data_IF_662042570502
#
_entry.id   IF_662042570502
#
_cell.length_a   1.000
_cell.length_b   1.000
_cell.length_c   1.000
_cell.angle_alpha   90.00
_cell.angle_beta   90.00
_cell.angle_gamma   90.00
#
_symmetry.space_group_name_H-M   'P 1'
#
loop_
_entity.id
_entity.type
_entity.pdbx_description
1 polymer ?
#
# COMPACT_ATOMS: atom_id res chain seq x y z
N UNK A 1 21.43 -17.93 33.68
CA UNK A 1 20.31 -18.55 32.98
C UNK A 1 19.16 -17.63 33.03
N UNK A 2 18.55 -16.35 31.98
CA UNK A 2 17.61 -15.88 32.28
C UNK A 2 16.04 -16.51 32.09
N UNK A 3 15.65 -16.59 32.85
CA UNK A 3 14.00 -17.47 33.32
C UNK A 3 13.58 -16.55 31.97
N UNK A 4 12.91 -17.00 31.20
CA UNK A 4 12.09 -16.03 30.34
C UNK A 4 10.11 -16.35 31.00
N UNK A 5 10.08 -15.50 31.96
CA UNK A 5 8.73 -15.63 32.48
C UNK A 5 8.09 -15.15 31.79
N UNK A 6 6.34 -15.33 31.62
CA UNK A 6 5.50 -14.35 30.95
C UNK A 6 5.12 -13.37 32.34
N UNK A 7 5.69 -13.31 33.28
CA UNK A 7 5.52 -12.07 34.16
C UNK A 7 6.49 -11.24 33.85
N UNK A 8 7.47 -11.78 34.09
CA UNK A 8 9.13 -10.55 32.83
C UNK A 8 8.68 -10.09 32.05
N UNK A 9 8.26 -10.71 31.36
CA UNK A 9 7.99 -10.54 29.75
C UNK A 9 6.83 -8.95 29.88
N UNK A 10 5.88 -9.16 30.30
CA UNK A 10 4.27 -8.20 30.74
C UNK A 10 4.96 -7.18 31.84
N UNK A 11 6.04 -7.58 32.32
CA UNK A 11 6.26 -6.15 33.10
C UNK A 11 7.06 -5.33 32.47
N UNK A 12 8.16 -5.80 31.50
CA UNK A 12 9.16 -4.87 30.75
C UNK A 12 8.26 -4.45 29.24
N UNK A 13 6.72 -5.35 29.04
CA UNK A 13 6.01 -4.39 28.15
C UNK A 13 5.49 -3.19 28.30
N UNK A 14 5.40 -3.47 29.91
CA UNK A 14 4.61 -1.84 30.81
C UNK A 14 5.58 -1.08 30.88
N UNK A 15 7.28 -1.45 30.05
CA UNK A 15 8.22 -0.07 30.28
C UNK A 15 8.70 -0.02 32.06
N UNK A 16 8.71 -1.23 32.69
CA UNK A 16 9.06 -1.19 33.97
C UNK A 16 10.65 -2.01 33.20
N UNK A 17 11.92 -1.33 34.06
CA UNK A 17 13.26 -1.61 33.64
C UNK A 17 13.34 -2.99 33.62
N UNK A 18 13.85 -3.67 33.02
CA UNK A 18 14.73 -5.11 33.18
C UNK A 18 14.94 -5.49 34.31
N UNK A 19 16.33 -4.88 35.05
CA UNK A 19 16.53 -5.69 36.27
C UNK A 19 15.15 -5.64 37.16
N UNK A 20 14.19 -4.87 37.31
CA UNK A 20 13.03 -4.71 38.48
C UNK A 20 12.11 -6.12 37.96
N UNK A 21 11.51 -6.03 36.71
CA UNK A 21 11.04 -6.69 36.23
C UNK A 21 11.46 -8.04 36.34
N UNK A 22 13.04 -8.46 36.41
CA UNK A 22 13.57 -9.91 36.87
C UNK A 22 12.98 -10.40 38.30
N UNK A 23 13.55 -9.28 39.16
CA UNK A 23 13.42 -9.57 40.60
C UNK A 23 11.80 -9.82 40.93
N UNK A 24 11.02 -8.90 40.67
CA UNK A 24 9.53 -8.97 40.73
C UNK A 24 8.65 -10.30 40.17
N UNK A 25 9.54 -10.79 38.86
CA UNK A 25 8.99 -11.76 38.38
C UNK A 25 9.54 -13.30 38.72
N UNK A 26 11.15 -13.25 39.60
CA UNK A 26 11.36 -14.69 40.42
C UNK A 26 10.14 -15.27 41.09
N UNK A 27 9.58 -15.97 40.91
CA UNK A 27 8.97 -17.20 41.30
C UNK A 27 7.35 -16.92 41.34
N UNK A 28 6.97 -15.89 40.68
CA UNK A 28 5.55 -15.10 40.67
C UNK A 28 4.96 -14.87 39.70
N UNK A 29 3.69 -15.17 39.99
CA UNK A 29 2.50 -15.09 39.01
C UNK A 29 2.05 -13.81 38.81
N UNK A 30 1.87 -13.33 37.37
CA UNK A 30 1.48 -11.63 37.13
C UNK A 30 0.20 -11.66 38.15
N UNK A 31 -0.65 -12.30 38.74
CA UNK A 31 -1.61 -11.89 39.21
C UNK A 31 -1.30 -11.72 41.30
N UNK A 32 0.12 -12.59 41.50
CA UNK A 32 0.75 -12.12 42.83
C UNK A 32 1.58 -10.94 42.79
N UNK A 33 2.00 -9.79 41.53
CA UNK A 33 2.53 -9.06 40.89
C UNK A 33 1.48 -7.52 41.15
N UNK A 34 0.41 -7.83 41.27
CA UNK A 34 -0.52 -7.24 40.66
C UNK A 34 -1.02 -6.56 42.36
N UNK A 35 -0.95 -7.63 42.96
CA UNK A 35 -1.69 -7.10 44.86
C UNK A 35 0.01 -6.69 45.83
N UNK A 36 0.52 -6.36 44.90
CA UNK A 36 2.23 -6.10 46.14
C UNK A 36 1.71 -4.72 45.99
N UNK A 37 2.28 -4.08 47.09
CA UNK A 37 2.07 -2.41 47.78
C UNK A 37 3.28 -2.14 47.61
N UNK A 38 3.17 -0.90 47.42
CA UNK A 38 4.62 -0.08 46.93
C UNK A 38 5.67 -0.30 47.98
N UNK A 39 5.33 -0.78 49.29
CA UNK A 39 6.27 -1.55 49.79
C UNK A 39 6.86 -2.55 50.32
N UNK A 40 6.35 -3.51 49.85
CA UNK A 40 6.56 -4.98 49.05
C UNK A 40 7.45 -4.49 47.79
N UNK A 41 7.41 -4.15 46.97
CA UNK A 41 7.87 -3.67 45.50
C UNK A 41 9.64 -3.44 45.86
N UNK A 42 9.62 -1.56 47.15
CA UNK A 42 10.89 -1.89 47.39
C UNK A 42 11.54 -2.68 48.02
N UNK A 43 10.87 -3.21 48.83
CA UNK A 43 11.90 -4.48 49.61
C UNK A 43 12.17 -5.77 48.90
N UNK A 44 11.61 -6.10 47.59
CA UNK A 44 12.12 -7.22 46.95
C UNK A 44 12.81 -6.62 45.89
N UNK A 45 12.62 -5.01 45.21
CA UNK A 45 13.42 -4.91 44.42
C UNK A 45 14.60 -4.17 44.67
N UNK A 46 14.89 -4.25 46.14
CA UNK A 46 16.13 -3.22 46.70
C UNK A 46 16.47 -1.77 46.14
N UNK A 47 15.57 -1.13 46.32
CA UNK A 47 15.28 0.15 45.99
C UNK A 47 14.61 1.05 46.76
N UNK A 48 14.73 2.46 46.35
CA UNK A 48 14.64 3.41 46.64
C UNK A 48 12.76 3.36 46.74
N UNK A 49 11.67 4.63 47.95
CA UNK A 49 10.68 3.88 48.27
C UNK A 49 10.03 5.01 46.85
N UNK A 50 10.66 6.15 46.13
CA UNK A 50 10.19 6.68 45.07
C UNK A 50 10.24 6.14 43.87
N UNK A 51 11.32 5.01 43.35
CA UNK A 51 11.00 4.32 42.33
C UNK A 51 10.18 2.90 42.49
N UNK A 52 9.82 2.84 43.82
CA UNK A 52 8.75 1.56 44.51
C UNK A 52 7.63 2.45 43.98
N UNK A 53 7.34 3.55 44.46
CA UNK A 53 5.90 4.12 44.24
C UNK A 53 5.75 4.26 42.67
N UNK A 54 6.74 4.43 41.86
CA UNK A 54 6.90 4.80 40.19
C UNK A 54 6.26 3.26 39.32
N UNK A 55 7.08 2.29 40.04
CA UNK A 55 6.47 0.86 39.51
C UNK A 55 5.62 0.48 39.53
N UNK A 56 5.14 0.39 41.08
CA UNK A 56 3.41 0.23 41.81
C UNK A 56 2.32 1.09 40.69
N UNK A 57 2.56 2.60 40.23
CA UNK A 57 2.14 3.00 39.61
C UNK A 57 2.06 2.77 38.31
N UNK A 58 2.62 2.46 37.71
CA UNK A 58 2.56 1.53 36.90
C UNK A 58 1.82 0.38 36.19
N UNK A 59 1.99 -0.27 37.47
CA UNK A 59 1.06 -1.63 37.18
C UNK A 59 -0.13 -1.50 38.05
N UNK A 60 -0.69 -0.39 38.82
CA UNK A 60 -1.69 0.39 38.94
C UNK A 60 -2.24 0.46 38.09
N UNK A 61 -1.92 1.65 37.46
CA UNK A 61 -2.09 1.97 36.53
C UNK A 61 -2.78 1.21 35.15
N UNK A 62 -2.05 0.10 35.14
CA UNK A 62 -2.11 -0.97 33.89
C UNK A 62 -3.27 -1.54 33.92
N UNK A 63 -3.58 -1.90 35.28
CA UNK A 63 -4.58 -2.02 36.45
C UNK A 63 -5.64 -1.66 35.98
N UNK A 64 -5.80 -0.63 35.93
CA UNK A 64 -7.10 0.47 36.35
C UNK A 64 -7.87 0.69 34.44
N UNK A 65 -7.49 0.19 33.73
CA UNK A 65 -7.86 0.51 32.41
C UNK A 65 -8.90 -0.85 32.21
N UNK A 66 -9.60 -1.24 33.21
CA UNK A 66 -10.76 -1.70 33.48
C UNK A 66 -11.66 -1.68 34.43
N UNK A 67 -11.51 -0.57 35.17
CA UNK A 67 -12.49 -0.11 36.15
C UNK A 67 -12.79 1.38 36.41
N UNK A 68 -13.67 1.60 35.99
CA UNK A 68 -14.98 2.93 36.15
C UNK A 68 -14.94 2.43 37.64
N UNK A 69 -14.47 2.94 38.76
CA UNK A 69 -15.03 2.52 40.41
C UNK A 69 -14.24 4.91 40.83
N UNK A 70 -15.04 5.64 41.04
CA UNK A 70 -15.19 6.32 41.57
C UNK A 70 -16.33 6.22 42.58
N UNK A 71 -16.12 5.52 43.84
CA UNK A 71 -17.15 5.96 44.51
C UNK A 71 -16.04 6.33 46.09
N UNK A 72 -16.43 7.46 46.44
CA UNK A 72 -16.25 8.05 47.75
C UNK A 72 -17.11 9.34 47.81
N UNK A 73 -17.82 9.38 49.11
CA UNK A 73 -18.88 10.44 49.33
C UNK A 73 -18.38 11.95 49.66
N UNK A 74 -18.74 12.84 49.57
CA UNK A 74 -19.52 14.09 50.20
C UNK A 74 -19.59 15.30 49.39
N UNK A 75 -21.14 15.59 49.95
CA UNK A 75 -21.81 16.49 49.10
C UNK A 75 -21.85 17.62 48.78
N UNK A 76 -21.73 17.37 47.04
CA UNK A 76 -22.32 18.72 46.42
C UNK A 76 -22.30 17.88 45.30
N UNK A 77 -23.75 18.58 45.25
CA UNK A 77 -24.74 17.75 44.26
C UNK A 77 -24.09 19.04 43.02
N UNK A 78 -23.34 18.57 42.31
CA UNK A 78 -23.29 19.58 41.32
C UNK A 78 -24.46 18.66 40.27
N UNK A 79 -25.19 19.29 40.09
CA UNK A 79 -26.68 18.75 38.80
C UNK A 79 -25.98 19.43 37.61
N UNK A 80 -24.91 18.12 37.20
CA UNK A 80 -24.80 18.33 35.80
C UNK A 80 -26.39 17.98 35.11
N UNK A 81 -27.12 18.93 34.95
CA UNK A 81 -27.97 19.21 33.40
C UNK A 81 -27.20 18.55 32.38
N UNK A 82 -27.41 17.35 31.86
CA UNK A 82 -27.17 16.53 30.85
C UNK A 82 -27.52 17.77 29.66
N UNK A 83 -26.96 18.18 29.26
CA UNK A 83 -27.61 19.17 27.98
C UNK A 83 -27.67 17.83 26.80
N UNK A 84 -28.46 17.19 26.78
CA UNK A 84 -28.75 16.41 25.30
C UNK A 84 -28.96 17.49 23.65
N UNK A 85 -27.91 18.36 23.87
CA UNK A 85 -27.14 19.01 22.76
C UNK A 85 -27.47 17.59 22.02
N UNK A 86 -27.84 17.18 20.79
CA UNK A 86 -27.77 16.22 20.13
C UNK A 86 -26.46 16.44 19.59
N UNK A 87 -25.90 16.18 19.55
CA UNK A 87 -24.27 16.38 18.65
C UNK A 87 -25.05 15.96 17.32
N UNK A 88 -25.34 16.88 16.95
CA UNK A 88 -25.55 16.49 15.39
C UNK A 88 -24.27 16.19 14.83
N UNK A 89 -23.85 15.17 14.71
CA UNK A 89 -22.45 14.76 14.04
C UNK A 89 -22.91 15.25 12.64
N UNK A 90 -21.95 16.50 12.28
CA UNK A 90 -22.27 16.62 11.25
C UNK A 90 -20.92 16.02 10.56
N UNK A 91 -21.14 14.89 9.91
CA UNK A 91 -20.74 14.04 8.83
C UNK A 91 -21.68 14.93 8.03
N UNK A 92 -20.43 16.04 7.90
CA UNK A 92 -20.33 16.43 6.19
C UNK A 92 -20.16 15.78 5.70
N UNK A 93 -21.28 15.29 4.98
CA UNK A 93 -21.46 14.28 3.53
C UNK A 93 -20.42 15.47 2.39
N UNK A 94 -18.83 15.12 2.75
CA UNK A 94 -18.17 15.72 1.34
C UNK A 94 -19.07 14.79 0.15
N UNK A 95 -20.35 15.05 0.06
CA UNK A 95 -20.11 15.12 -1.40
C UNK A 95 -19.70 15.20 -2.47
N UNK A 96 -18.64 14.80 -2.90
CA UNK A 96 -17.30 15.28 -4.11
C UNK A 96 -19.03 15.50 -5.06
N UNK A 97 -19.06 16.53 -5.43
CA UNK A 97 -20.08 17.18 -6.63
C UNK A 97 -19.51 16.24 -7.72
N UNK A 98 -20.29 15.36 -8.32
CA UNK A 98 -20.09 14.32 -9.45
C UNK A 98 -19.76 15.34 -10.69
N UNK A 99 -18.55 15.55 -11.25
CA UNK A 99 -17.80 16.09 -11.62
C UNK A 99 -18.69 16.11 -13.08
N UNK A 100 -18.82 17.11 -13.78
CA UNK A 100 -19.41 16.98 -15.41
C UNK A 100 -18.72 16.72 -16.23
N UNK A 101 -18.91 15.37 -16.77
CA UNK A 101 -18.32 14.84 -18.24
C UNK A 101 -17.93 15.83 -19.23
N UNK A 102 -17.29 16.00 -19.50
CA UNK A 102 -16.87 17.07 -20.65
C UNK A 102 -16.38 16.19 -21.97
N UNK A 103 -17.53 15.87 -22.42
CA UNK A 103 -17.35 14.75 -23.79
C UNK A 103 -16.12 15.21 -24.43
N UNK A 104 -15.90 16.68 -24.65
CA UNK A 104 -14.87 17.34 -25.92
C UNK A 104 -13.29 17.16 -25.30
N UNK A 105 -13.00 17.58 -24.23
CA UNK A 105 -11.88 16.81 -23.45
C UNK A 105 -11.60 15.75 -23.10
N UNK A 106 -12.89 14.38 -23.26
CA UNK A 106 -12.33 13.02 -23.31
C UNK A 106 -12.38 12.82 -24.92
N UNK A 107 -12.24 13.54 -25.95
CA UNK A 107 -12.18 13.24 -27.42
C UNK A 107 -10.82 14.15 -27.50
N UNK A 108 -10.21 15.22 -26.87
CA UNK A 108 -8.92 15.77 -27.40
C UNK A 108 -7.94 14.72 -26.66
N UNK A 109 -8.63 13.57 -25.68
CA UNK A 109 -7.48 12.82 -25.14
C UNK A 109 -6.88 11.44 -26.18
N UNK A 110 -7.88 11.23 -26.95
CA UNK A 110 -7.68 10.38 -28.20
C UNK A 110 -7.07 10.96 -29.14
N UNK A 111 -6.32 12.03 -29.38
CA UNK A 111 -5.32 12.82 -30.48
C UNK A 111 -4.23 12.38 -30.12
N UNK A 112 -2.94 11.95 -30.50
CA UNK A 112 -1.76 11.47 -30.45
C UNK A 112 -0.74 12.77 -30.33
N UNK A 113 -0.26 12.94 -29.23
CA UNK A 113 0.54 14.31 -29.50
C UNK A 113 1.28 14.22 -30.63
N UNK A 114 1.62 13.49 -31.38
CA UNK A 114 2.26 14.12 -32.65
C UNK A 114 1.56 13.60 -33.71
N UNK A 115 0.30 13.88 -33.79
CA UNK A 115 -0.56 13.89 -35.13
C UNK A 115 -0.35 15.17 -35.87
N UNK A 116 0.27 16.13 -35.68
CA UNK A 116 0.44 17.49 -36.07
C UNK A 116 1.86 17.45 -37.12
N UNK A 117 2.73 16.88 -36.47
CA UNK A 117 4.21 16.48 -37.08
C UNK A 117 3.77 16.09 -38.56
N UNK A 118 5.06 16.84 -39.39
CA UNK A 118 5.08 16.51 -40.81
C UNK A 118 5.19 14.66 -40.81
N UNK A 119 5.98 14.35 -40.23
CA UNK A 119 6.30 12.55 -40.44
C UNK A 119 4.90 12.28 -40.49
N UNK A 120 4.31 12.45 -39.51
CA UNK A 120 3.27 11.43 -39.04
C UNK A 120 2.18 11.39 -40.27
N UNK A 121 2.44 13.15 -40.51
CA UNK A 121 1.14 12.92 -41.57
C UNK A 121 1.38 12.51 -43.19
N UNK A 122 2.86 12.42 -43.02
CA UNK A 122 3.32 11.87 -44.46
C UNK A 122 3.28 10.07 -44.56
N UNK A 123 3.23 9.37 -43.06
CA UNK A 123 2.78 8.29 -42.98
C UNK A 123 1.64 7.91 -43.06
N UNK A 124 0.65 8.70 -42.48
CA UNK A 124 -0.98 8.11 -42.48
C UNK A 124 -1.11 8.07 -44.07
N UNK A 125 -0.82 9.62 -44.42
CA UNK A 125 -1.13 9.76 -46.03
C UNK A 125 -0.92 8.62 -47.13
N UNK A 126 0.49 7.90 -47.05
CA UNK A 126 0.43 6.74 -47.49
C UNK A 126 0.33 5.79 -47.24
N UNK A 127 -0.18 5.14 -46.05
CA UNK A 127 -0.75 4.42 -45.60
C UNK A 127 -2.56 4.04 -46.13
N UNK A 128 -2.62 5.46 -46.00
CA UNK A 128 -4.16 5.36 -47.11
C UNK A 128 -3.90 5.54 -48.50
N UNK A 129 -3.50 5.90 -48.96
CA UNK A 129 -2.68 5.62 -50.10
C UNK A 129 -2.55 4.07 -50.76
N UNK A 130 -2.00 3.57 -49.78
CA UNK A 130 -1.48 1.86 -49.64
C UNK A 130 -2.66 1.21 -49.43
N UNK A 131 -3.99 1.31 -48.82
CA UNK A 131 -4.82 1.25 -48.32
C UNK A 131 -4.75 0.20 -46.69
N UNK A 132 -3.73 0.59 -46.28
CA UNK A 132 -3.53 -0.38 -45.13
C UNK A 132 -4.01 -0.01 -44.15
N UNK A 133 -4.56 -0.75 -43.02
CA UNK A 133 -5.13 -0.43 -41.79
C UNK A 133 -3.91 -0.73 -40.59
N UNK A 134 -3.59 0.67 -40.24
CA UNK A 134 -2.50 0.81 -38.96
C UNK A 134 -3.35 1.42 -37.58
N UNK A 135 -3.32 1.14 -36.66
CA UNK A 135 -3.34 1.52 -35.64
C UNK A 135 -2.35 2.75 -35.00
N UNK A 136 -3.31 3.75 -34.28
CA UNK A 136 -2.87 5.06 -34.15
C UNK A 136 -1.21 4.71 -33.34
N UNK A 137 -0.90 3.89 -32.73
CA UNK A 137 0.14 3.60 -31.99
C UNK A 137 0.80 3.02 -32.67
N UNK A 138 0.72 2.20 -33.48
CA UNK A 138 1.57 1.83 -35.23
C UNK A 138 2.20 2.87 -35.72
N UNK A 139 1.21 4.30 -35.62
CA UNK A 139 1.91 5.29 -36.75
C UNK A 139 2.67 6.32 -35.77
N UNK A 140 2.36 6.22 -34.43
CA UNK A 140 3.10 6.84 -33.49
C UNK A 140 4.51 6.38 -32.99
N UNK A 141 4.76 4.66 -32.94
CA UNK A 141 5.89 4.14 -33.07
C UNK A 141 6.79 4.31 -34.08
N UNK A 142 5.83 4.49 -35.38
CA UNK A 142 6.85 4.58 -36.54
C UNK A 142 7.48 5.91 -36.63
N UNK A 143 6.40 7.07 -36.52
CA UNK A 143 6.98 8.42 -36.30
C UNK A 143 8.06 8.94 -35.15
N UNK A 144 8.38 7.93 -34.23
CA UNK A 144 9.36 7.90 -33.38
C UNK A 144 10.39 7.46 -33.03
N UNK A 145 10.33 6.63 -33.90
CA UNK A 145 11.45 5.74 -34.53
C UNK A 145 12.46 6.47 -35.91
N UNK A 146 11.37 7.38 -36.65
CA UNK A 146 11.84 8.16 -37.78
C UNK A 146 12.82 9.38 -37.50
N UNK A 147 12.33 9.71 -35.66
CA UNK A 147 12.44 11.10 -35.46
C UNK A 147 14.06 10.46 -34.51
N UNK A 148 13.90 9.38 -34.05
CA UNK A 148 15.29 8.72 -33.17
C UNK A 148 16.40 8.42 -34.40
N UNK A 149 16.24 8.67 -35.73
CA UNK A 149 16.97 8.74 -36.49
C UNK A 149 17.25 9.88 -37.22
N UNK A 150 17.07 11.16 -36.55
CA UNK A 150 17.38 12.42 -36.94
C UNK A 150 16.47 13.18 -37.79
N UNK A 151 15.44 12.31 -38.52
CA UNK A 151 14.69 12.96 -39.73
C UNK A 151 13.34 13.50 -39.16
N UNK A 152 13.64 15.12 -39.23
CA UNK A 152 12.45 15.84 -39.03
C UNK A 152 11.65 15.89 -40.49
N UNK A 153 12.10 15.53 -41.77
CA UNK A 153 10.88 15.02 -42.50
C UNK A 153 11.34 13.73 -43.66
N UNK A 154 9.92 13.27 -44.00
CA UNK A 154 10.30 12.14 -45.00
C UNK A 154 9.76 12.19 -46.35
N UNK A 155 11.06 11.96 -47.27
CA UNK A 155 10.21 12.25 -48.46
C UNK A 155 9.09 11.22 -49.16
N UNK A 156 8.03 11.40 -50.08
CA UNK A 156 7.04 10.57 -50.80
C UNK A 156 7.55 9.32 -50.60
N UNK A 157 8.94 8.51 -51.04
CA UNK A 157 9.27 7.46 -51.49
C UNK A 157 9.86 6.74 -50.11
N UNK A 158 10.30 7.31 -49.53
CA UNK A 158 10.59 6.65 -48.82
C UNK A 158 9.65 6.58 -47.70
N UNK A 159 8.66 7.69 -46.93
CA UNK A 159 6.98 7.35 -46.28
C UNK A 159 6.50 5.76 -46.97
N UNK A 160 6.26 5.83 -48.54
CA UNK A 160 5.93 4.69 -49.19
C UNK A 160 6.78 3.20 -48.87
N UNK A 161 7.86 3.06 -49.09
CA UNK A 161 9.11 2.29 -48.39
C UNK A 161 8.53 1.37 -47.16
N UNK A 162 8.38 2.68 -46.35
CA UNK A 162 8.25 2.47 -44.47
C UNK A 162 7.20 1.63 -44.86
N UNK A 163 6.08 2.16 -45.03
CA UNK A 163 4.29 1.68 -45.31
C UNK A 163 4.85 0.47 -45.28
N UNK A 164 5.18 0.01 -46.77
CA UNK A 164 5.35 -1.39 -47.20
C UNK A 164 6.38 -2.36 -46.19
N UNK A 165 7.14 -1.84 -45.97
CA UNK A 165 7.58 -3.11 -45.03
C UNK A 165 7.45 -3.21 -43.80
N UNK A 166 6.68 -1.97 -43.48
CA UNK A 166 5.55 -1.93 -42.16
C UNK A 166 4.32 -2.93 -42.30
N UNK A 167 3.63 -3.04 -43.33
CA UNK A 167 2.74 -3.67 -43.65
C UNK A 167 3.04 -5.33 -44.27
N UNK A 168 4.11 -5.59 -44.61
CA UNK A 168 4.55 -6.75 -44.53
C UNK A 168 5.06 -7.24 -43.52
N UNK A 169 5.36 -6.42 -42.36
CA UNK A 169 5.86 -6.91 -41.17
C UNK A 169 4.56 -7.12 -40.02
N UNK A 170 3.43 -6.74 -40.66
CA UNK A 170 2.13 -6.75 -39.71
C UNK A 170 1.86 -8.00 -40.04
N UNK A 171 1.88 -8.01 -41.73
CA UNK A 171 1.10 -9.26 -42.66
C UNK A 171 1.60 -11.05 -41.58
N UNK A 172 3.15 -10.79 -41.53
CA UNK A 172 3.95 -11.72 -41.37
C UNK A 172 3.72 -12.20 -39.44
N UNK A 173 3.22 -11.34 -38.82
CA UNK A 173 3.24 -11.06 -37.43
C UNK A 173 1.65 -12.07 -36.73
N UNK A 174 0.94 -11.68 -38.19
CA UNK A 174 -0.55 -12.39 -37.82
C UNK A 174 -0.12 -13.71 -37.72
N UNK A 175 -1.45 -14.47 -37.08
CA UNK A 175 -1.02 -15.85 -36.44
C UNK A 175 -1.67 -16.44 -37.44
N UNK A 176 -1.11 -17.61 -38.24
CA UNK A 176 -2.27 -18.39 -39.37
C UNK A 176 -3.49 -19.31 -38.62
N UNK A 177 -4.22 -19.06 -39.46
CA UNK A 177 -5.87 -19.91 -39.56
C UNK A 177 -5.86 -21.05 -39.31
N UNK A 178 -6.25 -21.41 -38.19
CA UNK A 178 -6.29 -22.98 -37.54
C UNK A 178 -5.37 -23.04 -36.73
N UNK A 179 -4.13 -22.07 -35.92
CA UNK A 179 -3.24 -22.59 -35.84
C UNK A 179 -4.29 -22.71 -33.82
N UNK A 180 -3.89 -23.75 -33.30
CA UNK A 180 -4.01 -24.21 -32.07
C UNK A 180 -3.69 -23.04 -30.58
N UNK A 181 -3.86 -22.41 -31.07
CA UNK A 181 -3.79 -20.73 -30.04
C UNK A 181 -4.17 -21.10 -28.88
N UNK A 182 -5.43 -22.25 -28.04
CA UNK A 182 -5.70 -22.16 -27.03
C UNK A 182 -4.74 -23.61 -26.55
N UNK A 183 -4.37 -23.78 -26.79
CA UNK A 183 -3.46 -25.06 -26.19
C UNK A 183 -1.57 -24.59 -26.19
N UNK A 184 -1.51 -23.69 -27.29
CA UNK A 184 0.15 -23.27 -26.78
C UNK A 184 -0.56 -22.00 -25.90
N UNK A 185 -1.25 -21.52 -25.73
CA UNK A 185 -1.37 -20.48 -24.52
C UNK A 185 -1.72 -21.23 -23.56
N UNK A 186 -2.15 -22.23 -23.10
CA UNK A 186 -2.52 -22.96 -21.73
C UNK A 186 -0.67 -23.91 -21.54
N UNK A 187 -0.27 -24.16 -22.56
CA UNK A 187 1.37 -24.62 -22.48
C UNK A 187 2.25 -24.05 -21.84
N UNK A 188 2.20 -22.50 -22.89
CA UNK A 188 2.74 -21.09 -22.70
C UNK A 188 2.66 -20.62 -20.96
N UNK A 189 1.38 -20.56 -20.45
CA UNK A 189 1.48 -20.01 -19.12
C UNK A 189 1.91 -21.18 -17.96
N UNK A 190 1.44 -22.44 -18.54
CA UNK A 190 1.87 -23.78 -17.54
C UNK A 190 2.86 -24.17 -17.16
N UNK A 191 4.22 -24.02 -18.44
CA UNK A 191 5.97 -23.99 -18.66
C UNK A 191 6.37 -23.84 -17.08
N UNK A 192 6.55 -22.03 -17.11
CA UNK A 192 7.35 -21.55 -15.57
C UNK A 192 6.62 -21.68 -14.76
N UNK A 193 5.43 -22.38 -14.65
CA UNK A 193 4.95 -22.91 -13.38
C UNK A 193 5.59 -24.08 -12.62
N UNK A 194 6.23 -24.87 -13.49
CA UNK A 194 7.19 -25.91 -13.00
C UNK A 194 8.37 -25.74 -12.25
N UNK A 195 8.76 -24.35 -13.09
CA UNK A 195 9.96 -23.92 -12.92
C UNK A 195 9.56 -23.10 -11.04
N UNK A 196 8.42 -22.75 -11.08
CA UNK A 196 8.44 -21.87 -9.63
C UNK A 196 8.81 -22.89 -8.54
N UNK A 197 9.63 -22.83 -8.10
CA UNK A 197 10.05 -23.21 -6.55
C UNK A 197 9.89 -22.37 -5.55
N UNK A 198 9.88 -22.89 -4.23
CA UNK A 198 9.64 -22.10 -3.29
C UNK A 198 11.07 -21.03 -3.25
N UNK A 199 10.30 -20.04 -3.21
CA UNK A 199 10.88 -18.32 -2.89
C UNK A 199 11.35 -18.40 -1.04
N UNK A 200 12.54 -18.30 -1.23
CA UNK A 200 13.28 -18.54 0.35
C UNK A 200 12.61 -17.38 0.87
N UNK A 201 12.07 -18.14 2.21
CA UNK A 201 11.18 -17.28 2.94
C UNK A 201 12.69 -16.48 3.99
N UNK A 202 12.74 -15.94 3.60
CA UNK A 202 13.58 -14.48 4.79
C UNK A 202 13.19 -13.04 4.62
N UNK A 203 12.13 -13.41 4.55
CA UNK A 203 11.17 -11.67 4.35
C UNK A 203 11.79 -10.67 5.75
N UNK A 204 13.10 -10.33 5.81
CA UNK A 204 13.54 -9.30 6.83
C UNK A 204 13.61 -8.14 6.09
N UNK A 205 12.45 -7.89 6.21
CA UNK A 205 11.60 -6.20 5.51
C UNK A 205 10.76 -5.89 6.18
N UNK A 206 11.20 -5.19 7.20
CA UNK A 206 9.71 -4.30 8.21
C UNK A 206 8.78 -3.40 7.24
N UNK A 207 7.82 -3.59 6.89
CA UNK A 207 7.00 -3.32 6.30
C UNK A 207 6.34 -1.51 6.88
#
# INVERSE_FOLDING_TARGET
MVVKSATKKKLMDMLVPEEFAHKLADDRKWDDVKILTAQEIAQFCETDSDTAARIHGIITGANSSNRDSTGDGNSATTSVRLRRGTRRRRTAKTVQELETYDPESKLASYIDDLAEDPVFKSIEKAAEDAGVKFSQQTIHDLTEAVHDRDKAKLTKKQAESLVAEAAKAQDMAKIDPYEAAGIITAQSIGEPGTQMTMRTFHYAGVA
#
